data_IF_487473728952
#
_entry.id   IF_487473728952
#
_cell.length_a   1.000
_cell.length_b   1.000
_cell.length_c   1.000
_cell.angle_alpha   90.00
_cell.angle_beta   90.00
_cell.angle_gamma   90.00
#
_symmetry.space_group_name_H-M   'P 1'
#
loop_
_entity.id
_entity.type
_entity.pdbx_description
1 polymer ?
#
# COMPACT_ATOMS: atom_id res chain seq x y z
N UNK A 1 -1.89 -22.97 -18.51
CA UNK A 1 -3.22 -21.86 -19.24
C UNK A 1 -1.69 -21.53 -19.83
N UNK A 2 -2.34 -21.90 -21.25
CA UNK A 2 -0.77 -21.29 -22.50
C UNK A 2 -0.81 -20.01 -22.58
N UNK A 3 -2.15 -19.38 -22.61
CA UNK A 3 -2.26 -17.86 -23.30
C UNK A 3 -1.65 -16.74 -21.75
N UNK A 4 -1.45 -17.00 -20.62
CA UNK A 4 -1.23 -16.19 -20.13
C UNK A 4 0.12 -15.64 -19.21
N UNK A 5 1.03 -15.05 -19.66
CA UNK A 5 2.66 -14.67 -19.56
C UNK A 5 2.93 -14.50 -18.18
N UNK A 6 1.81 -13.27 -17.37
CA UNK A 6 2.22 -12.90 -15.98
C UNK A 6 1.22 -12.92 -15.19
N UNK A 7 1.23 -13.72 -14.03
CA UNK A 7 0.17 -13.46 -12.99
C UNK A 7 1.02 -12.86 -11.77
N UNK A 8 0.46 -11.82 -11.06
CA UNK A 8 0.82 -11.24 -9.72
C UNK A 8 -0.10 -11.08 -9.11
N UNK A 9 0.12 -10.84 -7.55
CA UNK A 9 -1.17 -10.86 -6.34
C UNK A 9 -0.96 -8.93 -5.96
N UNK A 10 -2.02 -8.80 -5.26
CA UNK A 10 -2.23 -6.79 -4.95
C UNK A 10 -0.78 -6.46 -4.33
N UNK A 11 0.41 -7.50 -3.88
CA UNK A 11 1.49 -7.17 -3.02
C UNK A 11 2.18 -7.24 -3.80
N UNK A 12 2.28 -7.78 -4.79
CA UNK A 12 3.58 -7.46 -5.89
C UNK A 12 3.42 -7.01 -7.24
N UNK A 13 2.77 -6.29 -7.10
CA UNK A 13 2.07 -5.70 -8.53
C UNK A 13 3.77 -4.73 -8.56
N UNK A 14 3.85 -3.96 -7.62
CA UNK A 14 5.07 -2.91 -7.98
C UNK A 14 6.33 -4.03 -8.72
N UNK A 15 6.76 -5.29 -8.47
CA UNK A 15 7.35 -6.42 -9.16
C UNK A 15 7.17 -6.34 -10.52
N UNK A 16 5.98 -6.24 -10.92
CA UNK A 16 5.64 -5.97 -12.48
C UNK A 16 6.63 -5.84 -13.85
N UNK A 17 7.18 -4.68 -13.50
CA UNK A 17 8.42 -4.24 -14.79
C UNK A 17 9.56 -5.13 -14.59
N UNK A 18 9.59 -5.96 -13.51
CA UNK A 18 10.93 -6.96 -13.60
C UNK A 18 10.41 -8.43 -14.17
N UNK A 19 9.19 -8.96 -13.92
CA UNK A 19 8.62 -10.02 -14.27
C UNK A 19 8.15 -9.74 -15.80
N UNK A 20 8.06 -8.79 -16.31
CA UNK A 20 7.75 -8.34 -18.31
C UNK A 20 9.31 -8.95 -18.70
N UNK A 21 10.31 -8.09 -17.99
CA UNK A 21 11.39 -8.33 -18.42
C UNK A 21 12.09 -9.54 -18.43
N UNK A 22 11.44 -10.35 -17.23
CA UNK A 22 11.94 -11.80 -16.97
C UNK A 22 11.19 -12.68 -17.95
N UNK A 23 9.90 -12.52 -18.00
CA UNK A 23 9.25 -12.67 -19.14
C UNK A 23 9.77 -12.60 -20.63
N UNK A 24 9.88 -12.10 -20.80
CA UNK A 24 10.90 -10.90 -22.30
C UNK A 24 12.05 -11.98 -22.56
N UNK A 25 12.75 -12.33 -21.59
CA UNK A 25 14.33 -12.79 -21.52
C UNK A 25 14.02 -14.27 -21.37
N UNK A 26 13.49 -14.83 -20.63
CA UNK A 26 13.51 -16.71 -20.33
C UNK A 26 12.76 -17.14 -21.50
N UNK A 27 11.71 -16.20 -21.96
CA UNK A 27 10.37 -16.92 -23.08
C UNK A 27 9.16 -17.77 -21.73
N UNK A 28 9.42 -17.62 -20.45
CA UNK A 28 8.70 -18.34 -19.44
C UNK A 28 7.67 -17.56 -18.94
N UNK A 29 6.51 -17.90 -18.88
CA UNK A 29 5.63 -17.30 -18.00
C UNK A 29 5.90 -17.11 -16.48
N UNK A 30 5.34 -15.70 -15.69
CA UNK A 30 6.02 -15.43 -14.59
C UNK A 30 5.06 -15.49 -13.97
N UNK A 31 4.95 -16.08 -12.84
CA UNK A 31 3.97 -15.88 -11.04
C UNK A 31 4.43 -15.23 -10.19
N UNK A 32 4.07 -14.48 -9.62
CA UNK A 32 4.47 -14.07 -7.75
C UNK A 32 3.41 -13.69 -7.40
N UNK A 33 2.30 -14.60 -7.12
CA UNK A 33 1.00 -14.04 -6.00
C UNK A 33 1.48 -14.16 -4.43
N UNK A 34 2.46 -14.02 -3.95
CA UNK A 34 3.00 -13.85 -2.67
C UNK A 34 2.32 -12.59 -1.82
N UNK A 35 2.74 -12.64 -0.18
CA UNK A 35 2.60 -11.51 0.25
C UNK A 35 3.57 -11.17 0.87
N UNK A 36 4.29 -10.68 0.64
CA UNK A 36 5.21 -9.63 1.29
C UNK A 36 4.55 -8.08 2.03
N UNK A 37 5.09 -7.96 3.25
CA UNK A 37 4.73 -7.39 4.26
C UNK A 37 4.92 -5.72 3.91
N UNK A 38 6.36 -5.52 3.95
CA UNK A 38 6.75 -4.00 3.61
C UNK A 38 6.93 -3.71 1.90
N UNK A 39 7.60 -4.74 1.66
CA UNK A 39 7.98 -3.84 -0.11
C UNK A 39 7.51 -2.93 -0.94
N UNK A 40 6.30 -3.04 -0.79
CA UNK A 40 5.10 -2.52 -1.56
C UNK A 40 4.89 -0.86 -1.49
N UNK A 41 5.29 -0.64 0.00
CA UNK A 41 5.32 1.09 0.24
C UNK A 41 6.75 1.54 0.00
N UNK A 42 7.27 0.59 0.34
CA UNK A 42 9.18 1.48 -0.49
C UNK A 42 9.16 1.99 -1.98
N UNK A 43 7.53 1.00 -2.90
CA UNK A 43 7.31 1.25 -4.50
C UNK A 43 6.27 2.15 -4.93
N UNK A 44 5.82 2.95 -3.87
CA UNK A 44 4.64 3.70 -4.12
C UNK A 44 5.09 4.77 -5.06
N UNK A 45 3.96 5.34 -5.93
CA UNK A 45 4.38 5.78 -6.99
C UNK A 45 4.14 7.80 -6.19
N UNK A 46 4.83 8.77 -6.97
CA UNK A 46 5.00 10.35 -6.46
C UNK A 46 3.76 10.51 -6.04
N UNK A 47 3.42 10.90 -4.75
CA UNK A 47 1.84 11.35 -4.47
C UNK A 47 1.54 12.67 -5.70
N UNK A 48 0.62 12.64 -5.85
CA UNK A 48 -0.42 13.28 -7.19
C UNK A 48 -1.46 13.70 -6.17
N UNK A 49 -1.75 14.99 -6.40
CA UNK A 49 -3.53 15.77 -5.96
C UNK A 49 -4.42 15.58 -7.26
N UNK A 50 -5.80 15.47 -7.20
CA UNK A 50 -6.96 15.98 -8.17
C UNK A 50 -7.47 16.76 -7.75
N UNK A 51 -7.06 17.53 -8.16
CA UNK A 51 -8.30 19.28 -7.51
C UNK A 51 -7.43 19.64 -6.45
N UNK A 52 -8.48 20.29 -5.82
CA UNK A 52 -8.24 20.40 -4.35
C UNK A 52 -8.22 19.35 -3.35
N UNK A 53 -7.93 17.77 -3.71
CA UNK A 53 -8.30 16.86 -2.39
C UNK A 53 -7.00 16.11 -2.98
N UNK A 54 -6.55 15.04 -1.89
CA UNK A 54 -6.28 14.06 -2.24
C UNK A 54 -6.33 12.56 -1.62
N UNK A 55 -5.79 11.25 -1.72
CA UNK A 55 -5.95 10.29 -1.06
C UNK A 55 -4.32 9.96 -0.63
N UNK A 56 -4.04 9.55 0.99
CA UNK A 56 -3.43 8.84 1.51
C UNK A 56 -3.36 7.43 2.13
N UNK A 57 -2.65 6.91 1.34
CA UNK A 57 -3.09 5.26 2.33
C UNK A 57 -2.25 5.25 3.66
N UNK A 58 -2.62 5.21 4.56
CA UNK A 58 -1.67 4.92 5.90
C UNK A 58 -1.36 3.61 6.03
N UNK A 59 -2.08 2.46 5.81
CA UNK A 59 -2.19 1.03 6.11
C UNK A 59 -2.65 0.48 5.02
N UNK A 60 -2.66 -0.53 4.33
CA UNK A 60 -2.53 -2.25 4.52
C UNK A 60 -3.40 -3.29 4.75
N UNK A 61 -4.31 -4.02 4.94
CA UNK A 61 -4.69 -5.84 5.18
C UNK A 61 -5.72 -5.13 6.26
N UNK A 62 -6.56 -6.84 6.85
CA UNK A 62 -7.01 -6.10 8.36
C UNK A 62 -7.19 -7.36 8.98
N UNK A 63 -6.67 -7.52 10.39
CA UNK A 63 -6.20 -8.57 11.49
C UNK A 63 -8.02 -8.63 11.78
N UNK A 64 -9.29 -8.26 11.41
CA UNK A 64 -10.66 -8.50 11.55
C UNK A 64 -11.20 -9.07 10.97
N UNK A 65 -11.96 -10.26 11.24
CA UNK A 65 -12.39 -11.63 10.97
C UNK A 65 -14.05 -11.38 10.99
N UNK A 66 -14.06 -10.17 10.28
CA UNK A 66 -15.87 -9.64 10.10
C UNK A 66 -16.46 -11.17 9.52
N UNK A 67 -17.52 -11.80 9.37
CA UNK A 67 -18.38 -13.07 8.78
C UNK A 67 -18.34 -12.52 7.33
N UNK A 68 -18.27 -11.39 6.66
CA UNK A 68 -18.79 -11.40 5.40
C UNK A 68 -17.61 -10.30 4.73
N UNK A 69 -16.32 -10.63 5.33
CA UNK A 69 -14.70 -9.63 5.19
C UNK A 69 -14.19 -10.78 4.49
N UNK A 70 -13.89 -10.85 3.05
CA UNK A 70 -12.62 -11.59 3.04
C UNK A 70 -11.38 -11.17 2.46
N UNK A 71 -10.71 -9.49 3.35
CA UNK A 71 -9.63 -9.32 3.24
C UNK A 71 -8.80 -10.20 3.88
N UNK A 72 -8.78 -10.20 4.95
CA UNK A 72 -7.24 -10.96 5.60
C UNK A 72 -7.36 -11.87 5.04
N UNK A 73 -8.13 -12.94 4.19
CA UNK A 73 -7.15 -14.35 3.38
C UNK A 73 -7.14 -13.45 1.80
N UNK A 74 -7.32 -11.92 1.60
CA UNK A 74 -7.06 -11.58 0.12
C UNK A 74 -5.65 -10.60 0.11
N UNK A 75 -5.84 -9.81 1.41
CA UNK A 75 -4.54 -8.65 1.33
C UNK A 75 -3.58 -8.83 2.25
N UNK A 76 -3.84 -10.05 3.48
CA UNK A 76 -3.29 -10.19 4.25
C UNK A 76 -3.60 -9.76 5.48
N UNK A 77 -2.65 -9.95 6.38
CA UNK A 77 -2.57 -9.06 7.81
C UNK A 77 -2.79 -7.60 8.01
N UNK A 78 -2.93 -7.05 8.80
CA UNK A 78 -2.80 -5.47 9.07
C UNK A 78 -1.50 -4.94 9.31
N UNK A 79 -0.60 -4.23 7.84
CA UNK A 79 0.25 -3.68 8.48
C UNK A 79 0.19 -1.55 8.22
N UNK A 80 0.62 -1.21 9.16
CA UNK A 80 0.63 0.46 9.44
C UNK A 80 1.73 0.76 8.46
N UNK A 81 1.88 1.43 7.97
CA UNK A 81 2.90 2.60 7.27
C UNK A 81 3.59 3.19 8.34
N UNK A 82 4.35 3.37 8.01
CA UNK A 82 5.90 4.17 9.30
C UNK A 82 5.53 5.45 9.06
N UNK A 83 5.02 6.02 10.36
CA UNK A 83 4.57 7.67 10.25
C UNK A 83 5.36 8.46 9.88
N UNK A 84 6.57 8.48 10.00
CA UNK A 84 7.09 9.53 8.99
C UNK A 84 7.24 9.73 7.45
N UNK A 85 6.87 8.52 7.03
CA UNK A 85 6.46 8.77 5.73
C UNK A 85 5.27 9.10 5.65
N UNK A 86 4.46 8.76 5.75
CA UNK A 86 3.07 9.41 5.83
C UNK A 86 2.85 11.00 6.03
N UNK A 87 3.60 10.85 6.88
CA UNK A 87 3.89 12.90 7.01
C UNK A 87 4.66 13.19 5.92
N UNK A 88 5.32 12.62 5.36
CA UNK A 88 6.29 13.18 4.47
C UNK A 88 5.35 13.48 3.38
N UNK A 89 4.58 12.15 2.96
CA UNK A 89 4.19 12.46 1.66
C UNK A 89 2.92 13.51 2.25
N UNK A 90 2.20 13.64 2.74
CA UNK A 90 1.04 14.45 3.58
C UNK A 90 1.81 16.09 3.12
N UNK A 91 2.88 15.94 3.44
CA UNK A 91 3.96 17.26 3.45
C UNK A 91 3.50 17.79 1.88
N UNK A 92 4.26 16.92 1.21
CA UNK A 92 4.30 16.46 -0.41
C UNK A 92 3.05 17.24 -1.34
N UNK A 93 1.81 16.23 -0.46
CA UNK A 93 0.71 16.48 -1.00
C UNK A 93 0.07 18.13 -0.65
N UNK A 94 0.57 18.78 0.44
CA UNK A 94 0.37 19.74 0.68
C UNK A 94 0.87 21.16 -0.09
N UNK A 95 2.09 20.69 -0.53
CA UNK A 95 3.32 21.53 -1.04
C UNK A 95 2.71 21.32 -2.60
N UNK A 96 1.87 20.36 -3.14
CA UNK A 96 0.94 20.64 -4.49
C UNK A 96 0.15 21.06 -4.60
N UNK A 97 -0.29 21.54 -3.12
CA UNK A 97 -2.07 22.17 -3.20
C UNK A 97 -3.04 21.61 -2.67
N UNK A 98 -3.08 20.55 -2.43
CA UNK A 98 -3.86 19.65 -1.41
C UNK A 98 -4.46 20.96 -0.30
N UNK A 99 -5.77 20.72 -0.30
CA UNK A 99 -6.77 21.30 1.29
C UNK A 99 -7.42 20.43 1.22
N UNK A 100 -7.35 18.99 0.94
CA UNK A 100 -7.82 18.09 1.98
C UNK A 100 -7.26 16.96 1.55
N UNK A 101 -6.89 16.33 2.75
CA UNK A 101 -5.83 14.83 2.71
C UNK A 101 -7.19 13.64 3.04
N UNK A 102 -7.62 12.59 2.65
CA UNK A 102 -7.97 11.69 2.87
C UNK A 102 -7.42 10.46 3.29
N UNK A 103 -7.21 10.07 4.56
CA UNK A 103 -6.16 8.73 4.92
C UNK A 103 -7.13 7.48 4.60
N UNK A 104 -6.26 6.49 3.46
CA UNK A 104 -7.59 5.32 3.49
C UNK A 104 -6.60 3.80 3.78
N UNK A 105 -7.13 3.53 4.22
CA UNK A 105 -7.19 2.03 4.95
C UNK A 105 -8.45 1.01 4.49
N UNK A 106 -8.46 -0.22 4.99
CA UNK A 106 -9.13 -0.97 5.37
C UNK A 106 -9.82 -0.65 6.71
N UNK A 107 -9.25 -0.48 7.36
CA UNK A 107 -9.57 -0.32 9.27
C UNK A 107 -8.36 1.05 10.31
N UNK A 108 -8.97 2.05 9.25
CA UNK A 108 -8.36 3.05 9.99
C UNK A 108 -8.31 3.49 11.26
N UNK A 109 -8.83 3.55 12.05
CA UNK A 109 -9.08 3.01 13.55
C UNK A 109 -7.79 2.65 13.86
N UNK A 110 -7.21 1.44 13.48
CA UNK A 110 -6.18 0.70 13.87
C UNK A 110 -4.71 0.77 13.40
N UNK A 111 -4.63 2.17 12.95
CA UNK A 111 -3.64 2.63 12.66
C UNK A 111 -2.45 2.78 13.75
N UNK A 112 -1.25 2.09 14.24
CA UNK A 112 -0.06 1.70 14.61
C UNK A 112 1.18 1.87 14.22
N UNK A 113 2.17 2.74 14.73
CA UNK A 113 3.43 2.95 14.56
C UNK A 113 4.29 3.54 15.78
N UNK A 114 5.49 3.20 15.42
CA UNK A 114 6.44 3.96 16.01
C UNK A 114 6.90 5.03 15.95
N UNK A 115 6.49 6.34 16.21
CA UNK A 115 7.28 7.83 16.04
C UNK A 115 7.79 8.25 17.24
N UNK A 116 9.38 8.52 17.21
CA UNK A 116 10.23 9.63 17.89
C UNK A 116 9.96 8.81 19.24
N UNK A 117 10.04 7.43 19.59
CA UNK A 117 10.12 6.72 20.84
C UNK A 117 8.32 6.34 21.53
N UNK A 118 7.77 7.16 20.80
CA UNK A 118 6.42 6.75 21.46
C UNK A 118 5.33 6.05 20.09
N UNK A 119 4.19 5.47 20.83
CA UNK A 119 3.04 4.82 20.23
C UNK A 119 2.56 6.12 19.12
N UNK A 120 2.26 5.92 18.20
CA UNK A 120 1.63 6.69 17.17
C UNK A 120 0.46 6.16 16.98
N UNK A 121 -0.74 6.80 16.88
CA UNK A 121 -2.02 6.41 16.32
C UNK A 121 -2.66 7.32 15.12
N UNK A 122 -4.01 6.82 15.09
CA UNK A 122 -4.74 7.55 13.99
C UNK A 122 -5.16 8.99 15.13
N UNK A 123 -4.89 9.25 15.82
CA UNK A 123 -5.32 10.20 16.29
C UNK A 123 -4.26 11.82 16.54
N UNK A 124 -2.96 10.73 16.30
CA UNK A 124 -1.56 11.55 16.32
C UNK A 124 -1.31 12.02 14.74
N UNK A 125 -2.34 11.31 13.21
CA UNK A 125 -1.74 11.90 12.00
C UNK A 125 -3.35 12.62 11.78
N UNK A 126 -3.80 13.44 12.90
CA UNK A 126 -5.43 14.06 12.77
C UNK A 126 -4.74 15.65 13.46
#
# INVERSE_FOLDING_TARGET
APYVDVVFGPQTLHRLPEMIRNKQSSGQSQVDIRFPEIEKFDHLPPPRIDGASAFLSIMEGCSKYCSFCVVPFTRGEEVSRPFADILTEAVQLAAQGAKEITLLGQNVNAYRAEYEGVEADLAMLI
#
